data_IF_224791078673
#
_entry.id   IF_224791078673
#
_cell.length_a   1.000
_cell.length_b   1.000
_cell.length_c   1.000
_cell.angle_alpha   90.00
_cell.angle_beta   90.00
_cell.angle_gamma   90.00
#
_symmetry.space_group_name_H-M   'P 1'
#
loop_
_entity.id
_entity.type
_entity.pdbx_description
1 polymer ?
#
# COMPACT_ATOMS: atom_id res chain seq x y z
N UNK A 1 27.75 -9.15 0.40
CA UNK A 1 26.40 -8.94 0.69
C UNK A 1 25.01 -9.12 0.42
N UNK A 2 24.48 -10.93 0.57
CA UNK A 2 22.82 -10.64 0.24
C UNK A 2 22.11 -9.12 0.42
N UNK A 3 21.74 -8.55 -0.60
CA UNK A 3 20.96 -7.12 -0.10
C UNK A 3 19.70 -7.70 0.31
N UNK A 4 19.17 -7.52 1.47
CA UNK A 4 17.85 -7.67 2.16
C UNK A 4 16.73 -6.72 1.44
N UNK A 5 16.61 -7.70 0.41
CA UNK A 5 15.21 -7.55 -0.65
C UNK A 5 13.95 -6.59 0.34
N UNK A 6 13.81 -6.79 1.79
CA UNK A 6 12.75 -6.77 2.56
C UNK A 6 13.45 -6.39 4.20
N UNK A 7 12.71 -5.79 4.33
CA UNK A 7 13.18 -5.38 6.17
C UNK A 7 12.38 -6.10 6.68
N UNK A 8 13.12 -6.46 8.14
CA UNK A 8 12.14 -7.53 9.25
C UNK A 8 11.69 -8.77 8.83
N UNK A 9 12.34 -8.90 7.53
CA UNK A 9 12.24 -10.65 7.51
C UNK A 9 11.90 -11.48 8.61
N UNK A 10 12.57 -11.46 9.84
CA UNK A 10 12.49 -12.46 11.01
C UNK A 10 11.31 -12.18 12.16
N UNK A 11 10.74 -11.64 11.42
CA UNK A 11 9.08 -10.86 12.35
C UNK A 11 8.65 -12.42 11.27
N UNK A 12 8.04 -12.13 10.24
CA UNK A 12 7.37 -12.64 9.49
C UNK A 12 7.74 -14.11 9.70
N UNK A 13 8.87 -14.48 9.65
CA UNK A 13 9.04 -15.86 10.11
C UNK A 13 8.68 -16.43 10.95
N UNK A 14 9.19 -15.33 12.15
CA UNK A 14 8.37 -15.87 13.86
C UNK A 14 6.66 -16.05 13.87
N UNK A 15 5.93 -14.90 12.94
CA UNK A 15 4.82 -15.27 12.85
C UNK A 15 4.06 -16.34 12.40
N UNK A 16 4.87 -16.24 11.28
CA UNK A 16 4.95 -17.67 10.14
C UNK A 16 4.67 -19.04 11.20
N UNK A 17 5.70 -19.34 11.78
CA UNK A 17 6.31 -20.09 12.60
C UNK A 17 4.77 -20.71 13.46
N UNK A 18 5.10 -19.33 14.97
CA UNK A 18 3.80 -18.96 15.88
C UNK A 18 2.49 -19.90 15.62
N UNK A 19 2.07 -18.83 14.69
CA UNK A 19 0.45 -19.36 14.03
C UNK A 19 0.56 -20.34 13.28
N UNK A 20 1.53 -21.29 12.46
CA UNK A 20 1.40 -22.25 11.78
C UNK A 20 0.48 -21.19 10.41
N UNK A 21 1.20 -20.39 9.92
CA UNK A 21 0.17 -19.83 8.45
C UNK A 21 1.32 -19.61 7.98
N UNK A 22 1.13 -19.54 6.91
CA UNK A 22 1.79 -18.82 5.46
C UNK A 22 1.64 -17.67 5.12
N UNK A 23 2.08 -16.32 5.38
CA UNK A 23 2.43 -15.36 5.01
C UNK A 23 3.29 -14.45 3.91
N UNK A 24 2.01 -14.06 2.94
CA UNK A 24 2.60 -13.36 1.61
C UNK A 24 2.52 -12.09 1.33
N UNK A 25 3.52 -11.03 1.39
CA UNK A 25 3.37 -10.27 1.18
C UNK A 25 3.92 -9.46 0.00
N UNK A 26 3.53 -8.39 -0.56
CA UNK A 26 3.53 -7.88 -1.84
C UNK A 26 5.24 -7.56 -1.99
N UNK A 27 6.07 -7.26 -2.70
CA UNK A 27 7.35 -6.52 -2.78
C UNK A 27 7.32 -4.95 -2.73
N UNK A 28 7.77 -4.53 -1.13
CA UNK A 28 7.74 -3.09 -1.15
C UNK A 28 8.48 -2.04 -2.17
N UNK A 29 8.13 -1.38 -2.08
CA UNK A 29 8.65 -0.49 -2.50
C UNK A 29 10.31 0.03 -2.44
N UNK A 30 11.44 -0.38 -3.20
CA UNK A 30 12.66 -0.42 -3.09
C UNK A 30 13.26 1.07 -2.42
N UNK A 31 12.81 2.19 -2.85
CA UNK A 31 12.86 3.60 -2.61
C UNK A 31 12.00 3.98 -1.42
N UNK A 32 11.53 3.50 -0.56
CA UNK A 32 11.07 3.21 0.89
C UNK A 32 11.62 2.53 1.62
N UNK A 33 12.55 1.46 1.76
CA UNK A 33 13.37 1.02 2.49
C UNK A 33 14.10 1.68 3.49
N UNK A 34 15.08 2.57 2.60
CA UNK A 34 15.23 3.46 3.54
C UNK A 34 14.66 4.73 4.04
N UNK A 35 13.61 4.79 4.04
CA UNK A 35 13.02 5.80 5.25
C UNK A 35 12.31 4.80 6.24
N UNK A 36 12.24 3.70 5.86
CA UNK A 36 11.56 2.57 7.20
C UNK A 36 12.46 2.36 8.08
N UNK A 37 13.81 2.39 7.46
CA UNK A 37 15.20 2.17 8.20
C UNK A 37 15.47 3.40 9.35
N UNK A 38 14.90 4.42 8.69
CA UNK A 38 15.32 5.70 9.09
C UNK A 38 14.54 6.20 10.54
N UNK A 39 12.57 5.34 10.70
CA UNK A 39 11.65 5.29 11.30
C UNK A 39 10.86 6.21 10.48
N UNK A 40 10.40 6.42 9.27
CA UNK A 40 9.02 7.25 8.56
C UNK A 40 8.14 6.16 9.15
N UNK A 41 7.23 6.89 9.35
CA UNK A 41 5.95 5.84 9.41
C UNK A 41 5.30 5.45 8.12
N UNK A 42 4.96 4.59 7.69
CA UNK A 42 3.95 3.56 6.89
C UNK A 42 2.39 4.40 6.68
N UNK A 43 2.25 4.77 5.06
CA UNK A 43 0.76 4.87 5.40
C UNK A 43 -0.28 4.48 5.64
N UNK A 44 -0.96 4.55 6.23
CA UNK A 44 -2.38 4.02 6.88
C UNK A 44 -3.34 3.73 6.12
N UNK A 45 -4.37 3.25 6.38
CA UNK A 45 -5.52 2.67 5.04
C UNK A 45 -6.24 3.77 4.40
N UNK A 46 -6.73 4.93 4.91
CA UNK A 46 -7.37 6.13 5.25
C UNK A 46 -6.25 6.94 3.94
N UNK A 47 -4.77 6.56 4.00
CA UNK A 47 -4.16 7.68 2.88
C UNK A 47 -4.39 6.74 1.68
N UNK A 48 -5.23 6.89 0.36
CA UNK A 48 -5.30 6.40 -0.60
C UNK A 48 -4.26 6.60 -1.63
N UNK A 49 -3.71 8.00 -1.42
CA UNK A 49 -2.32 8.61 -2.22
C UNK A 49 -1.08 7.93 -2.37
N UNK A 50 -0.67 7.52 -3.83
CA UNK A 50 0.42 6.85 -4.42
C UNK A 50 1.45 7.75 -4.21
N UNK A 51 2.92 7.14 -4.19
CA UNK A 51 4.33 7.60 -3.17
C UNK A 51 4.85 7.89 -4.86
N UNK A 52 5.78 8.64 -4.49
CA UNK A 52 6.40 9.47 -5.41
C UNK A 52 7.64 7.98 -5.92
N UNK A 53 8.23 8.08 -7.01
CA UNK A 53 9.25 7.20 -7.89
C UNK A 53 10.82 7.81 -7.92
N UNK A 54 10.52 8.88 -7.93
CA UNK A 54 11.86 9.40 -8.11
C UNK A 54 12.28 10.86 -7.62
N UNK A 55 13.22 11.94 -8.01
CA UNK A 55 14.09 13.17 -7.14
C UNK A 55 14.13 12.65 -6.02
N UNK A 56 14.10 14.06 -4.99
CA UNK A 56 13.89 14.25 -3.48
C UNK A 56 13.12 13.63 -3.15
N UNK A 57 11.49 13.64 -3.35
CA UNK A 57 10.30 13.46 -2.85
C UNK A 57 10.18 11.48 -2.99
N UNK A 58 11.03 11.00 -3.67
CA UNK A 58 11.02 9.58 -4.03
C UNK A 58 10.78 8.51 -2.52
N UNK A 59 9.58 7.81 -2.68
CA UNK A 59 9.07 6.94 -1.98
C UNK A 59 8.30 7.69 -0.65
N UNK A 60 8.36 9.05 -0.64
CA UNK A 60 7.08 9.63 0.15
C UNK A 60 6.27 9.66 -0.93
N UNK A 61 4.44 10.28 0.44
CA UNK A 61 3.52 10.56 -0.42
C UNK A 61 3.50 12.67 -0.86
N UNK A 62 3.32 12.62 -1.78
CA UNK A 62 3.43 14.24 -2.07
C UNK A 62 2.26 15.15 -1.75
N UNK A 63 2.35 16.15 -1.90
CA UNK A 63 0.96 17.16 -1.88
C UNK A 63 1.03 17.03 -3.33
N UNK A 64 1.55 17.72 -4.00
CA UNK A 64 1.46 18.12 -5.10
C UNK A 64 1.92 16.59 -5.92
N UNK A 65 0.46 16.58 -7.19
CA UNK A 65 0.30 15.39 -7.59
C UNK A 65 1.80 15.41 -9.15
N UNK A 66 2.02 16.29 -9.56
CA UNK A 66 3.20 16.44 -10.35
C UNK A 66 4.97 15.84 -9.45
N UNK A 67 4.69 16.10 -8.35
CA UNK A 67 6.18 14.78 -8.13
C UNK A 67 5.68 13.00 -7.84
N UNK A 68 4.06 12.64 -7.86
CA UNK A 68 3.86 11.17 -7.33
C UNK A 68 4.35 10.56 -8.66
N UNK A 69 4.13 8.96 -8.45
CA UNK A 69 4.26 8.09 -9.58
C UNK A 69 2.94 8.36 -10.69
N UNK A 70 1.85 8.80 -10.34
CA UNK A 70 0.60 8.84 -11.34
C UNK A 70 1.16 9.67 -12.65
N UNK A 71 0.27 9.27 -14.15
CA UNK A 71 0.50 9.46 -15.30
C UNK A 71 -0.02 11.42 -15.33
N UNK A 72 0.45 11.76 -16.43
CA UNK A 72 0.10 13.36 -16.59
C UNK A 72 -1.32 12.94 -17.18
N UNK A 73 -1.93 12.14 -17.20
CA UNK A 73 -3.40 12.52 -17.61
C UNK A 73 -4.55 13.45 -16.47
N UNK A 74 -5.53 14.22 -17.03
CA UNK A 74 -5.86 14.90 -16.53
C UNK A 74 -6.73 14.58 -15.12
N UNK A 75 -7.14 13.06 -15.63
CA UNK A 75 -7.86 12.27 -15.04
C UNK A 75 -7.27 11.79 -13.65
N UNK A 76 -6.30 11.59 -13.80
CA UNK A 76 -5.16 10.35 -12.71
C UNK A 76 -4.64 11.74 -11.64
N UNK A 77 -4.30 12.79 -12.32
CA UNK A 77 -4.20 14.06 -11.54
C UNK A 77 -5.21 14.73 -10.34
N UNK A 78 -6.36 14.72 -11.64
CA UNK A 78 -7.87 15.04 -10.43
C UNK A 78 -7.63 13.78 -9.38
N UNK A 79 -8.16 12.89 -9.87
CA UNK A 79 -8.05 12.00 -8.99
C UNK A 79 -7.35 11.26 -7.78
N UNK A 80 -5.52 12.02 -7.90
CA UNK A 80 -4.62 12.23 -6.80
C UNK A 80 -5.05 13.23 -5.64
N UNK A 81 -5.57 14.50 -6.57
CA UNK A 81 -5.56 15.69 -5.72
C UNK A 81 -6.98 15.51 -4.86
N UNK A 82 -8.06 14.40 -5.58
CA UNK A 82 -9.24 14.17 -4.28
C UNK A 82 -8.65 13.59 -3.25
N UNK A 83 -7.98 12.51 -3.42
CA UNK A 83 -7.23 11.62 -2.39
C UNK A 83 -6.43 11.84 -1.58
N UNK A 84 -5.88 13.04 -1.85
CA UNK A 84 -5.01 14.10 -0.81
C UNK A 84 -6.29 15.02 -0.07
N UNK A 85 -7.26 15.60 -0.75
CA UNK A 85 -8.26 16.23 0.15
C UNK A 85 -8.82 15.55 0.64
N UNK A 86 -9.36 14.19 0.30
CA UNK A 86 -10.24 13.30 1.32
C UNK A 86 -9.12 13.06 2.40
N UNK A 87 -8.49 12.51 2.20
CA UNK A 87 -6.89 12.55 3.59
C UNK A 87 -6.85 13.65 4.44
N UNK A 88 -6.52 15.10 3.75
CA UNK A 88 -6.73 16.54 4.54
C UNK A 88 -8.26 16.59 5.41
N UNK A 89 -9.06 16.36 4.78
CA UNK A 89 -10.38 16.31 5.65
C UNK A 89 -10.68 15.25 6.66
N UNK A 90 -9.80 14.18 6.80
CA UNK A 90 -9.87 13.31 7.90
C UNK A 90 -8.23 13.45 8.98
N UNK A 91 -7.75 14.66 8.60
CA UNK A 91 -6.52 15.18 9.17
C UNK A 91 -5.17 15.04 9.08
N UNK A 92 -4.82 14.35 7.95
CA UNK A 92 -3.74 14.32 7.21
C UNK A 92 -3.34 15.96 7.11
N UNK A 93 -1.87 15.81 6.85
CA UNK A 93 -1.17 17.37 7.31
C UNK A 93 -0.05 17.51 5.65
N UNK A 94 0.47 18.77 5.16
CA UNK A 94 1.16 18.93 4.32
C UNK A 94 1.97 19.20 5.17
N UNK A 95 3.51 18.72 5.59
CA UNK A 95 4.43 19.32 6.35
C UNK A 95 5.41 19.16 5.08
N UNK A 96 6.50 20.09 5.40
CA UNK A 96 8.19 20.44 4.12
C UNK A 96 9.06 19.13 4.22
N UNK A 97 9.20 19.03 2.96
CA UNK A 97 10.32 17.59 2.82
C UNK A 97 11.63 18.06 3.72
N UNK A 98 12.16 17.37 4.30
CA UNK A 98 13.38 17.09 4.61
C UNK A 98 13.80 15.92 4.33
N UNK A 99 15.18 15.91 3.90
CA UNK A 99 15.55 14.44 3.78
C UNK A 99 17.32 14.43 4.55
N UNK A 100 17.46 13.44 4.99
CA UNK A 100 19.04 13.33 5.81
C UNK A 100 20.12 13.22 4.90
N UNK A 101 21.34 13.35 5.15
CA UNK A 101 22.15 13.48 4.32
C UNK A 101 22.38 11.94 3.66
N UNK A 102 22.10 10.77 4.58
CA UNK A 102 22.14 9.70 4.12
C UNK A 102 21.04 9.97 3.23
N UNK A 103 19.53 9.49 3.05
CA UNK A 103 19.07 10.06 2.06
C UNK A 103 19.26 10.27 0.83
N UNK A 104 19.97 11.42 0.95
CA UNK A 104 20.47 12.22 -0.28
C UNK A 104 21.49 11.26 -0.58
N UNK A 105 22.10 10.97 0.14
CA UNK A 105 23.44 9.73 -1.19
C UNK A 105 23.13 9.00 -1.76
N UNK A 106 21.94 7.76 -1.31
CA UNK A 106 20.94 7.19 -1.69
C UNK A 106 20.34 7.15 -2.75
N UNK A 107 19.80 8.68 -2.80
CA UNK A 107 18.90 8.47 -3.80
C UNK A 107 19.88 9.33 -4.84
N UNK A 108 20.99 9.88 -5.10
CA UNK A 108 21.94 10.07 -5.89
C UNK A 108 22.95 8.40 -6.64
N UNK A 109 23.07 7.51 -5.65
CA UNK A 109 23.76 6.62 -6.10
C UNK A 109 22.54 5.62 -6.76
N UNK A 110 21.31 5.46 -6.30
CA UNK A 110 20.19 5.09 -7.32
C UNK A 110 20.12 5.73 -8.18
N UNK A 111 20.78 7.19 -8.84
CA UNK A 111 20.20 7.70 -10.03
C UNK A 111 19.06 8.40 -9.63
N UNK A 112 18.15 8.76 -8.60
CA UNK A 112 17.18 8.91 -8.67
C UNK A 112 17.19 10.78 -8.33
N UNK A 113 18.27 11.24 -8.43
CA UNK A 113 18.72 12.65 -7.72
C UNK A 113 19.89 12.92 -8.23
N UNK A 114 19.87 14.21 -9.33
CA UNK A 114 21.60 14.45 -9.74
C UNK A 114 21.88 16.03 -9.07
N UNK A 115 23.21 15.77 -8.56
CA UNK A 115 23.67 17.01 -8.43
C UNK A 115 24.50 17.71 -9.32
N UNK A 116 23.93 19.41 -10.25
CA UNK A 116 24.15 19.72 -10.91
C UNK A 116 25.69 20.47 -10.30
N UNK A 117 25.26 21.27 -9.18
CA UNK A 117 26.05 22.12 -8.58
C UNK A 117 26.03 22.30 -6.77
N UNK A 118 27.01 22.62 -6.09
CA UNK A 118 26.37 22.17 -4.39
C UNK A 118 25.07 22.93 -4.42
N UNK A 119 24.31 21.99 -3.14
CA UNK A 119 23.28 22.65 -3.17
C UNK A 119 21.88 22.27 -4.24
N UNK A 120 22.29 22.04 -5.13
CA UNK A 120 21.00 22.02 -6.31
C UNK A 120 21.33 20.66 -6.97
N UNK A 121 19.84 20.47 -7.08
CA UNK A 121 19.94 19.31 -7.58
C UNK A 121 19.14 19.10 -8.88
N UNK A 122 18.70 17.45 -9.67
CA UNK A 122 17.45 17.53 -10.74
C UNK A 122 17.20 16.22 -10.57
N UNK A 123 15.74 16.20 -10.91
CA UNK A 123 15.36 14.48 -11.12
C UNK A 123 14.17 14.91 -12.25
N UNK A 124 13.76 13.35 -12.86
CA UNK A 124 13.22 13.99 -14.44
C UNK A 124 11.84 13.09 -13.41
N UNK A 125 10.30 13.67 -13.45
CA UNK A 125 9.06 13.80 -13.11
C UNK A 125 8.89 13.38 -14.34
N UNK A 126 7.57 12.24 -14.49
CA UNK A 126 7.45 11.83 -15.94
C UNK A 126 8.06 12.07 -17.30
N UNK A 127 9.24 12.11 -17.81
CA UNK A 127 9.99 12.86 -18.69
C UNK A 127 10.25 14.41 -18.53
N UNK A 128 9.84 14.99 -17.54
CA UNK A 128 10.29 16.69 -17.59
C UNK A 128 11.64 16.34 -15.96
N UNK A 129 12.44 17.42 -16.40
CA UNK A 129 13.39 17.66 -15.62
C UNK A 129 13.01 19.04 -14.74
N UNK A 130 13.03 18.48 -13.29
CA UNK A 130 12.46 19.24 -12.17
C UNK A 130 13.82 19.59 -11.62
N UNK A 131 14.08 21.04 -11.22
CA UNK A 131 15.61 21.18 -10.42
C UNK A 131 14.72 21.37 -8.77
N UNK A 132 15.50 21.29 -8.18
CA UNK A 132 15.59 21.29 -6.25
C UNK A 132 16.82 22.27 -6.01
N UNK A 133 16.93 22.67 -4.62
CA UNK A 133 17.60 23.25 -3.83
C UNK A 133 17.01 22.52 -2.29
N UNK A 134 18.92 22.07 -1.86
CA UNK A 134 18.16 21.38 -0.57
C UNK A 134 19.50 22.04 0.25
N UNK A 135 18.83 22.66 1.15
CA UNK A 135 19.75 23.06 1.77
C UNK A 135 20.99 22.33 2.85
N UNK A 136 21.88 23.09 3.86
CA UNK A 136 22.44 22.26 4.80
C UNK A 136 21.66 21.79 5.78
N UNK A 137 20.26 22.01 6.45
CA UNK A 137 19.57 21.64 7.33
C UNK A 137 18.60 19.96 6.48
N UNK A 138 19.17 20.39 4.63
CA UNK A 138 18.22 18.78 4.33
C UNK A 138 16.83 19.73 3.81
N UNK A 139 16.23 20.47 3.77
CA UNK A 139 15.05 20.94 3.31
C UNK A 139 15.28 21.11 2.10
N UNK A 140 14.25 20.82 1.40
CA UNK A 140 13.45 20.90 0.46
C UNK A 140 12.58 22.08 -0.58
N UNK A 141 13.34 22.31 -1.34
CA UNK A 141 12.53 23.49 -2.20
C UNK A 141 12.75 23.50 -3.92
N UNK A 142 10.99 23.86 -4.14
CA UNK A 142 11.64 23.86 -5.88
C UNK A 142 12.12 24.87 -6.91
N UNK A 143 12.52 24.92 -7.45
CA UNK A 143 13.13 26.19 -8.70
C UNK A 143 12.71 27.26 -8.31
N UNK A 144 11.29 27.34 -8.20
CA UNK A 144 10.57 28.72 -7.58
C UNK A 144 10.99 29.34 -5.95
N UNK A 145 11.79 28.29 -5.24
CA UNK A 145 12.17 28.74 -3.79
C UNK A 145 11.17 28.26 -2.44
N UNK A 146 9.66 27.72 -3.09
CA UNK A 146 8.66 26.97 -2.55
C UNK A 146 9.21 25.82 -1.68
N UNK A 147 8.89 25.35 -0.56
CA UNK A 147 9.13 24.53 0.21
C UNK A 147 8.78 23.32 -0.58
N UNK A 148 9.21 22.19 -0.84
CA UNK A 148 8.48 20.98 -1.96
C UNK A 148 7.59 20.27 -0.22
N UNK A 149 6.19 19.65 -0.76
CA UNK A 149 5.58 18.95 0.13
C UNK A 149 5.41 18.28 0.28
N UNK A 150 4.98 17.13 1.60
CA UNK A 150 4.82 15.70 1.80
C UNK A 150 3.51 15.45 2.90
N UNK A 151 3.20 14.48 2.62
CA UNK A 151 1.84 14.15 3.56
C UNK A 151 2.08 13.27 4.86
N UNK A 152 1.48 13.58 5.78
CA UNK A 152 1.27 12.43 7.25
C UNK A 152 0.01 11.73 6.82
N UNK A 153 -0.18 11.07 8.06
CA UNK A 153 -0.97 10.17 7.71
C UNK A 153 -1.97 11.27 8.57
N UNK A 154 -3.50 10.87 8.13
CA UNK A 154 -4.75 11.23 8.92
C UNK A 154 -4.98 10.38 9.78
N UNK A 155 -5.98 10.42 11.15
CA UNK A 155 -5.88 9.14 12.22
C UNK A 155 -6.97 8.43 12.03
N UNK A 156 -7.00 7.38 12.51
CA UNK A 156 -7.33 5.96 12.63
C UNK A 156 -8.78 6.72 13.15
N UNK A 157 -10.30 6.13 12.14
CA UNK A 157 -11.29 6.18 12.67
C UNK A 157 -12.05 5.53 13.78
N UNK A 158 -12.85 6.25 15.08
CA UNK A 158 -13.58 5.69 15.74
C UNK A 158 -12.73 5.41 17.01
N UNK A 159 -13.45 4.47 18.42
CA UNK A 159 -13.38 4.33 19.52
C UNK A 159 -11.86 3.97 19.83
N UNK A 160 -10.32 3.93 20.14
CA UNK A 160 -9.31 3.80 20.17
C UNK A 160 -8.63 3.96 18.65
N UNK A 161 -9.08 4.74 17.75
CA UNK A 161 -8.02 5.07 16.72
C UNK A 161 -6.72 5.59 17.00
N UNK A 162 -6.03 5.39 16.92
CA UNK A 162 -4.11 5.78 17.16
C UNK A 162 -4.33 7.18 16.11
N UNK A 163 -4.35 8.25 16.49
CA UNK A 163 -3.33 9.28 16.31
C UNK A 163 -2.34 9.84 15.07
N UNK A 164 -2.59 10.19 14.29
CA UNK A 164 -1.26 10.04 13.65
C UNK A 164 -0.21 10.97 13.38
N UNK A 165 0.83 10.18 13.38
CA UNK A 165 2.15 10.81 13.50
C UNK A 165 2.14 12.15 12.49
N UNK A 166 3.29 13.33 12.85
CA UNK A 166 3.30 14.30 12.28
C UNK A 166 4.56 14.33 11.52
N UNK A 167 4.94 13.31 11.32
CA UNK A 167 6.05 12.73 10.41
C UNK A 167 5.74 12.53 9.29
N UNK A 168 6.16 13.33 8.07
CA UNK A 168 6.21 12.45 6.90
C UNK A 168 6.11 10.99 6.63
N UNK A 169 4.99 10.40 5.63
CA UNK A 169 4.69 8.96 5.14
C UNK A 169 5.22 8.66 4.13
N UNK A 170 5.69 7.11 3.81
CA UNK A 170 6.06 6.26 3.13
C UNK A 170 5.24 5.35 2.43
N UNK A 171 5.64 4.29 1.95
CA UNK A 171 4.74 3.08 1.50
C UNK A 171 4.96 2.59 2.60
N UNK A 172 3.62 1.60 3.02
CA UNK A 172 3.45 0.22 3.90
C UNK A 172 3.44 -1.16 3.26
N UNK A 173 3.71 -2.42 4.13
CA UNK A 173 3.81 -3.38 3.59
C UNK A 173 1.69 -4.40 3.20
N UNK A 174 1.80 -4.15 2.13
CA UNK A 174 0.70 -4.86 1.77
C UNK A 174 0.81 -6.24 1.55
N UNK A 175 -0.24 -7.12 2.41
CA UNK A 175 -0.27 -8.43 2.41
C UNK A 175 -0.89 -8.94 1.07
N UNK A 176 -0.04 -9.97 0.80
CA UNK A 176 -0.45 -10.43 -0.85
C UNK A 176 -1.97 -11.57 -0.29
N UNK A 177 -1.39 -12.35 1.21
CA UNK A 177 -2.11 -13.01 1.44
C UNK A 177 -1.87 -13.77 2.78
N UNK A 178 -2.84 -14.04 3.50
CA UNK A 178 -2.57 -15.24 4.65
C UNK A 178 -3.04 -16.52 4.48
N UNK A 179 -2.57 -17.67 4.49
CA UNK A 179 -2.73 -18.87 4.19
C UNK A 179 -2.75 -19.92 5.92
N UNK A 180 -4.21 -20.21 6.09
CA UNK A 180 -3.92 -21.20 7.47
C UNK A 180 -4.06 -22.27 7.09
N UNK A 181 -3.71 -23.18 7.96
CA UNK A 181 -4.02 -24.66 8.18
C UNK A 181 -5.45 -25.10 8.05
N UNK A 182 -5.48 -26.27 7.35
CA UNK A 182 -7.26 -26.64 7.48
C UNK A 182 -8.11 -26.12 8.11
N UNK A 183 -7.29 -26.41 9.48
CA UNK A 183 -7.57 -26.63 10.74
C UNK A 183 -8.34 -25.26 11.20
N UNK A 184 -7.39 -24.45 10.49
CA UNK A 184 -8.12 -22.56 11.22
C UNK A 184 -7.91 -21.95 10.05
N UNK A 185 -9.18 -22.67 8.75
CA UNK A 185 -9.88 -22.19 7.81
C UNK A 185 -10.91 -21.59 8.23
N UNK A 186 -11.45 -21.88 9.11
CA UNK A 186 -13.15 -20.69 9.17
C UNK A 186 -12.78 -18.82 9.65
N UNK A 187 -12.64 -18.47 8.59
CA UNK A 187 -11.82 -17.34 8.22
C UNK A 187 -12.82 -16.29 7.26
N UNK A 188 -14.22 -16.39 7.96
CA UNK A 188 -15.02 -15.80 7.25
C UNK A 188 -14.85 -13.89 7.04
N UNK A 189 -14.73 -13.40 5.89
CA UNK A 189 -14.80 -12.05 5.78
C UNK A 189 -16.45 -11.15 5.99
N UNK A 190 -16.14 -9.96 6.67
CA UNK A 190 -17.29 -9.04 6.59
C UNK A 190 -18.23 -9.41 5.30
N UNK A 191 -17.81 -9.23 4.57
CA UNK A 191 -17.92 -8.74 3.02
C UNK A 191 -17.36 -9.78 2.15
N UNK A 192 -19.00 -9.91 1.45
CA UNK A 192 -18.60 -11.37 0.14
C UNK A 192 -18.18 -10.55 -1.20
N UNK A 193 -18.23 -11.26 -2.15
CA UNK A 193 -18.00 -10.85 -3.65
C UNK A 193 -19.01 -10.24 -3.84
N UNK A 194 -19.35 -9.09 -4.85
CA UNK A 194 -19.93 -8.00 -5.10
C UNK A 194 -20.41 -9.04 -6.72
N UNK A 195 -21.77 -9.19 -6.58
CA UNK A 195 -22.23 -9.67 -8.17
C UNK A 195 -21.66 -8.91 -9.37
N UNK A 196 -20.88 -9.48 -10.59
CA UNK A 196 -20.75 -8.60 -11.81
C UNK A 196 -21.71 -8.87 -12.26
N UNK A 197 -22.46 -8.05 -13.46
CA UNK A 197 -22.98 -8.08 -14.96
C UNK A 197 -21.76 -8.34 -15.98
N UNK A 198 -21.82 -9.18 -16.33
CA UNK A 198 -21.04 -9.27 -17.51
C UNK A 198 -21.33 -8.99 -18.27
N UNK A 199 -21.43 -7.92 -18.70
CA UNK A 199 -21.69 -6.96 -20.08
C UNK A 199 -20.40 -5.91 -20.93
N UNK A 200 -20.19 -6.89 -21.94
CA UNK A 200 -19.53 -6.10 -23.10
C UNK A 200 -20.57 -4.70 -23.89
N UNK A 201 -20.03 -3.55 -23.15
CA UNK A 201 -21.28 -2.37 -23.32
C UNK A 201 -22.12 -1.61 -21.70
N UNK A 202 -21.60 -1.58 -20.75
CA UNK A 202 -22.58 -0.31 -20.81
C UNK A 202 -21.47 0.87 -21.33
N UNK A 203 -22.50 1.97 -21.48
CA UNK A 203 -21.98 3.13 -22.37
C UNK A 203 -21.30 3.98 -21.10
N UNK A 204 -20.23 3.92 -21.28
CA UNK A 204 -18.93 5.06 -20.19
C UNK A 204 -19.66 6.13 -19.80
N UNK A 205 -20.51 6.75 -20.03
CA UNK A 205 -21.38 8.01 -20.47
C UNK A 205 -23.11 7.76 -20.55
N UNK A 206 -23.46 7.92 -19.36
CA UNK A 206 -24.93 8.27 -19.67
C UNK A 206 -24.97 9.77 -18.79
N UNK A 207 -25.80 10.84 -19.13
CA UNK A 207 -25.98 11.73 -18.62
C UNK A 207 -27.47 11.94 -17.87
N UNK A 208 -26.66 11.71 -16.15
CA UNK A 208 -27.90 11.63 -15.25
C UNK A 208 -29.35 12.72 -15.54
N UNK A 209 -29.23 13.49 -16.28
CA UNK A 209 -29.81 14.28 -16.53
C UNK A 209 -30.71 14.03 -18.32
N UNK A 210 -30.33 12.49 -18.92
CA UNK A 210 -31.46 12.00 -19.92
C UNK A 210 -32.72 11.76 -19.43
N UNK A 211 -33.74 12.24 -20.31
CA UNK A 211 -34.78 11.66 -19.83
C UNK A 211 -35.59 10.49 -19.73
N UNK A 212 -34.51 9.02 -20.20
CA UNK A 212 -34.78 7.77 -19.95
C UNK A 212 -34.34 7.47 -18.53
N UNK A 213 -33.41 8.09 -17.85
CA UNK A 213 -32.45 7.95 -16.83
C UNK A 213 -33.99 8.15 -15.55
N UNK A 214 -34.26 6.64 -15.61
CA UNK A 214 -35.44 6.08 -14.32
C UNK A 214 -34.34 5.32 -13.60
N UNK A 215 -34.09 6.25 -12.16
CA UNK A 215 -33.54 5.74 -11.00
C UNK A 215 -33.83 4.39 -10.65
N UNK A 216 -35.09 3.62 -10.60
CA UNK A 216 -36.16 2.02 -10.46
C UNK A 216 -35.48 1.31 -11.44
N UNK A 217 -35.35 2.01 -12.78
CA UNK A 217 -34.78 0.60 -13.76
C UNK A 217 -33.32 0.13 -13.96
N UNK A 218 -32.48 1.22 -13.24
CA UNK A 218 -30.91 0.77 -13.16
C UNK A 218 -30.54 0.43 -11.68
N UNK A 219 -31.79 0.25 -10.83
CA UNK A 219 -31.52 -0.94 -9.37
C UNK A 219 -30.56 -1.59 -9.76
N UNK A 220 -29.35 -1.03 -9.47
CA UNK A 220 -27.84 -2.12 -9.42
C UNK A 220 -27.91 -2.70 -7.82
N UNK A 221 -28.64 -2.46 -6.89
CA UNK A 221 -28.64 -2.87 -5.40
C UNK A 221 -28.46 -4.35 -5.33
N UNK A 222 -28.54 -5.41 -6.32
CA UNK A 222 -27.87 -6.73 -6.49
C UNK A 222 -26.73 -6.62 -6.82
N UNK A 223 -25.81 -5.95 -7.31
CA UNK A 223 -24.46 -5.48 -7.26
C UNK A 223 -23.80 -5.25 -6.03
N UNK A 224 -25.00 -4.89 -4.94
CA UNK A 224 -23.95 -4.26 -3.65
C UNK A 224 -23.97 -5.97 -3.08
N UNK A 225 -22.48 -5.84 -2.38
CA UNK A 225 -21.85 -6.99 -1.39
C UNK A 225 -23.04 -7.40 -0.61
N UNK A 226 -23.19 -8.57 -0.70
CA UNK A 226 -23.99 -9.30 0.57
C UNK A 226 -22.78 -9.22 1.64
N UNK A 227 -23.46 -8.65 2.93
CA UNK A 227 -22.57 -9.59 3.99
C UNK A 227 -22.89 -10.37 4.39
N UNK A 228 -21.31 -11.26 4.10
CA UNK A 228 -21.79 -13.05 5.04
C UNK A 228 -22.44 -12.78 6.13
N UNK A 229 -22.54 -11.80 7.21
CA UNK A 229 -22.48 -11.97 8.72
C UNK A 229 -23.09 -10.56 8.81
N UNK A 230 -23.68 -9.87 8.04
CA UNK A 230 -24.48 -8.42 8.48
C UNK A 230 -23.38 -7.52 9.23
N UNK A 231 -22.32 -7.43 9.23
CA UNK A 231 -21.39 -6.70 9.24
C UNK A 231 -20.37 -6.32 8.55
N UNK A 232 -20.53 -4.48 8.19
CA UNK A 232 -19.69 -3.54 7.87
C UNK A 232 -17.92 -4.06 7.62
N UNK A 233 -17.58 -3.68 6.83
CA UNK A 233 -15.60 -3.92 7.19
C UNK A 233 -15.51 -3.09 7.76
N UNK A 234 -13.95 -3.78 8.28
CA UNK A 234 -13.50 -2.91 9.18
C UNK A 234 -12.59 -1.48 8.39
N UNK A 235 -13.39 -0.22 9.43
CA UNK A 235 -13.21 1.32 8.73
C UNK A 235 -11.38 1.87 8.76
N UNK A 236 -10.73 0.90 9.79
CA UNK A 236 -9.00 1.24 9.80
C UNK A 236 -8.85 -0.11 8.63
N UNK A 237 -9.36 -1.25 8.39
CA UNK A 237 -8.33 -2.53 7.97
C UNK A 237 -9.03 -3.20 6.82
N UNK A 238 -10.19 -2.75 6.12
CA UNK A 238 -11.14 -2.62 5.31
C UNK A 238 -11.54 -4.59 5.01
N UNK A 239 -12.02 -5.15 4.60
CA UNK A 239 -12.38 -6.81 4.48
C UNK A 239 -11.60 -7.76 5.22
N UNK A 240 -11.43 -7.60 6.54
CA UNK A 240 -10.65 -8.13 7.37
C UNK A 240 -11.43 -9.14 8.08
N UNK A 241 -10.60 -11.05 8.00
CA UNK A 241 -11.46 -11.28 8.36
C UNK A 241 -10.71 -12.08 10.12
N UNK A 242 -11.31 -12.44 11.36
CA UNK A 242 -10.74 -12.07 12.64
C UNK A 242 -8.80 -12.59 12.98
N UNK A 243 -8.29 -13.84 12.51
CA UNK A 243 -7.21 -14.37 12.13
C UNK A 243 -6.52 -13.22 11.40
N UNK A 244 -6.75 -12.35 10.37
CA UNK A 244 -6.47 -11.59 9.42
C UNK A 244 -5.98 -10.17 10.75
N UNK A 245 -6.86 -9.95 11.20
CA UNK A 245 -6.71 -9.01 12.66
C UNK A 245 -5.60 -9.44 13.56
N UNK A 246 -5.76 -10.68 13.76
CA UNK A 246 -4.74 -11.07 14.58
C UNK A 246 -2.95 -11.17 14.22
N UNK A 247 -2.87 -12.00 12.88
CA UNK A 247 -2.07 -11.74 12.12
C UNK A 247 -1.39 -10.11 11.96
N UNK A 248 -1.89 -9.24 11.95
CA UNK A 248 -1.81 -8.05 11.59
C UNK A 248 -0.68 -7.53 12.78
N UNK A 249 -1.70 -7.26 13.60
CA UNK A 249 -1.22 -6.98 15.11
C UNK A 249 -0.01 -7.46 15.52
N UNK A 250 0.27 -8.94 15.66
CA UNK A 250 1.41 -9.73 16.16
C UNK A 250 2.49 -9.04 15.15
N UNK A 251 2.00 -9.30 13.57
CA UNK A 251 3.39 -9.19 13.16
C UNK A 251 3.99 -7.27 13.25
N UNK A 252 2.94 -6.76 13.55
CA UNK A 252 3.34 -5.15 13.85
C UNK A 252 4.31 -5.33 15.08
N UNK A 253 4.17 -5.87 16.42
CA UNK A 253 4.46 -6.20 17.45
C UNK A 253 5.73 -6.79 17.17
N UNK A 254 5.56 -7.52 16.26
CA UNK A 254 7.53 -8.19 16.16
C UNK A 254 7.83 -7.52 15.30
N UNK A 255 7.83 -6.70 14.31
CA UNK A 255 7.88 -5.35 13.83
C UNK A 255 8.82 -4.65 14.28
N UNK A 256 8.07 -4.01 15.13
CA UNK A 256 8.76 -3.06 16.37
C UNK A 256 9.97 -4.09 17.10
N UNK A 257 9.64 -5.03 17.39
CA UNK A 257 10.62 -5.98 18.57
C UNK A 257 12.06 -6.25 17.58
N UNK A 258 12.07 -5.68 15.98
CA UNK A 258 13.44 -5.88 15.36
C UNK A 258 13.59 -4.37 14.86
N UNK A 259 13.17 -3.64 15.74
CA UNK A 259 13.56 -2.40 15.92
C UNK A 259 12.93 -0.98 15.06
N UNK A 260 11.79 -1.79 13.91
CA UNK A 260 10.95 -0.30 13.43
C UNK A 260 10.31 0.69 14.75
N UNK A 261 10.48 1.91 14.33
CA UNK A 261 9.98 3.25 15.64
C UNK A 261 8.72 3.95 14.57
N UNK A 262 8.55 3.56 13.89
CA UNK A 262 7.42 4.39 12.69
C UNK A 262 6.23 3.94 12.79
N UNK A 263 5.79 3.08 14.28
CA UNK A 263 4.55 2.42 14.52
C UNK A 263 4.33 1.17 13.49
N UNK A 264 3.17 1.29 12.89
CA UNK A 264 2.45 -0.01 12.10
C UNK A 264 3.47 -0.18 10.85
N UNK A 265 3.16 -1.05 10.00
CA UNK A 265 3.86 -1.00 8.89
C UNK A 265 2.82 -2.08 8.16
N UNK A 266 1.94 -3.27 8.51
CA UNK A 266 1.24 -3.44 7.99
C UNK A 266 -0.45 -3.02 8.22
N UNK A 267 -1.18 -2.43 7.33
CA UNK A 267 -2.23 -1.73 8.12
C UNK A 267 -3.14 -2.13 7.91
N UNK A 268 -3.88 -3.01 6.30
CA UNK A 268 -5.28 -3.36 6.45
C UNK A 268 -4.79 -5.08 5.94
N UNK A 269 -6.26 -5.50 5.30
CA UNK A 269 -6.49 -6.68 5.20
C UNK A 269 -5.04 -7.42 3.98
N UNK A 270 -5.02 -8.66 3.60
CA UNK A 270 -4.54 -8.88 2.40
C UNK A 270 -5.32 -8.49 0.86
N UNK A 271 -4.67 -9.10 -0.31
CA UNK A 271 -5.11 -8.69 -1.87
C UNK A 271 -6.28 -9.80 -1.47
N UNK A 272 -6.04 -10.94 -0.73
CA UNK A 272 -7.26 -11.84 -0.96
C UNK A 272 -8.27 -11.37 -0.94
N UNK A 273 -8.42 -10.31 0.04
CA UNK A 273 -10.13 -10.01 0.39
C UNK A 273 -10.01 -8.69 -0.27
N UNK A 274 -9.60 -8.16 -1.35
CA UNK A 274 -9.76 -6.62 -1.92
C UNK A 274 -10.79 -7.31 -3.10
N UNK A 275 -11.89 -7.08 -3.15
CA UNK A 275 -12.69 -7.37 -4.00
C UNK A 275 -13.05 -5.71 -5.31
N UNK A 276 -11.77 -5.56 -5.13
CA UNK A 276 -11.73 -3.92 -5.76
C UNK A 276 -10.77 -4.36 -6.82
N UNK A 277 -9.53 -5.38 -6.92
CA UNK A 277 -8.35 -5.42 -7.51
C UNK A 277 -9.05 -6.86 -8.48
N UNK A 278 -7.35 -7.18 -9.48
CA UNK A 278 -7.10 -7.91 -10.32
C UNK A 278 -6.76 -9.44 -9.52
N UNK A 279 -6.66 -9.11 -7.86
CA UNK A 279 -5.84 -10.73 -7.51
C UNK A 279 -4.26 -10.14 -8.21
N UNK A 280 -3.55 -11.37 -8.56
CA UNK A 280 -2.02 -11.12 -8.90
C UNK A 280 -1.74 -10.82 -9.90
N UNK A 281 -0.43 -9.89 -10.07
CA UNK A 281 0.08 -9.12 -10.53
C UNK A 281 1.24 -9.50 -10.47
N UNK A 282 2.07 -10.28 -11.59
CA UNK A 282 3.49 -10.37 -11.77
C UNK A 282 4.22 -9.40 -11.71
N UNK A 283 4.18 -7.87 -11.21
CA UNK A 283 5.24 -6.75 -11.12
C UNK A 283 5.07 -6.59 -9.32
N UNK A 284 3.92 -7.56 -8.62
CA UNK A 284 4.20 -7.60 -7.41
C UNK A 284 4.75 -8.32 -6.77
N UNK A 285 5.48 -9.49 -7.43
CA UNK A 285 6.58 -10.29 -7.18
C UNK A 285 6.44 -10.72 -5.72
N UNK A 286 5.82 -11.19 -5.46
CA UNK A 286 5.02 -11.41 -4.10
C UNK A 286 6.62 -12.41 -3.27
N UNK A 287 6.34 -12.39 -1.72
CA UNK A 287 7.22 -13.38 -0.66
C UNK A 287 6.52 -13.61 -0.06
N UNK A 288 6.68 -15.24 0.04
CA UNK A 288 5.89 -16.20 1.13
C UNK A 288 7.25 -16.39 2.09
N UNK A 289 6.54 -16.15 3.17
CA UNK A 289 7.01 -17.04 4.48
C UNK A 289 6.31 -18.05 4.82
N UNK A 290 7.11 -19.01 5.18
CA UNK A 290 6.20 -20.17 5.31
C UNK A 290 6.86 -20.79 7.00
N UNK A 291 6.17 -21.31 7.64
CA UNK A 291 6.38 -22.09 9.01
C UNK A 291 7.94 -23.31 8.37
N UNK A 292 8.42 -23.20 9.37
CA UNK A 292 9.66 -23.58 9.53
C UNK A 292 11.07 -22.62 8.53
N UNK A 293 10.62 -21.45 8.55
CA UNK A 293 11.99 -20.28 7.52
C UNK A 293 11.96 -20.25 6.62
N UNK A 294 11.26 -21.40 5.85
CA UNK A 294 11.25 -21.14 4.12
C UNK A 294 10.70 -19.90 3.98
N UNK A 295 11.51 -18.90 2.85
CA UNK A 295 11.30 -18.23 2.11
C UNK A 295 11.04 -18.70 0.70
N UNK A 296 9.85 -18.24 -0.10
CA UNK A 296 9.78 -18.35 -1.65
C UNK A 296 8.97 -16.85 -2.21
N UNK A 297 9.74 -16.89 -3.18
CA UNK A 297 9.51 -15.56 -4.19
C UNK A 297 8.53 -16.27 -5.33
N UNK A 298 7.29 -15.38 -5.89
CA UNK A 298 6.71 -15.84 -6.95
C UNK A 298 7.03 -15.16 -7.70
N UNK A 299 6.57 -15.17 -9.61
CA UNK A 299 6.99 -14.46 -10.56
C UNK A 299 5.80 -14.25 -11.49
N UNK A 300 5.22 -15.70 -11.27
CA UNK A 300 4.27 -15.72 -12.59
C UNK A 300 3.09 -16.59 -11.57
N UNK A 301 1.74 -16.60 -12.77
CA UNK A 301 0.49 -17.23 -12.25
C UNK A 301 0.38 -18.79 -12.60
N UNK A 302 1.50 -19.22 -13.17
CA UNK A 302 1.16 -20.45 -13.23
C UNK A 302 2.08 -21.16 -11.58
N UNK A 303 3.61 -20.44 -11.54
CA UNK A 303 4.09 -20.40 -10.26
C UNK A 303 3.59 -20.20 -9.08
N UNK A 304 2.42 -19.51 -8.92
CA UNK A 304 1.69 -19.12 -7.59
C UNK A 304 0.80 -20.25 -7.40
N UNK A 305 0.02 -21.11 -8.79
CA UNK A 305 -0.72 -22.12 -9.08
C UNK A 305 -0.42 -23.59 -8.20
N UNK A 306 0.65 -23.20 -9.07
CA UNK A 306 1.74 -24.92 -8.56
C UNK A 306 2.45 -24.53 -6.84
N UNK A 307 2.64 -23.58 -6.29
CA UNK A 307 2.91 -23.71 -5.35
C UNK A 307 1.27 -23.17 -3.94
N UNK A 308 0.21 -22.75 -4.45
CA UNK A 308 -0.63 -22.86 -4.05
C UNK A 308 -1.39 -24.65 -3.51
N UNK A 309 -1.24 -25.25 -4.89
CA UNK A 309 -1.35 -26.98 -4.76
C UNK A 309 -0.80 -27.88 -3.94
N UNK A 310 0.67 -26.92 -4.14
CA UNK A 310 1.74 -27.79 -3.07
C UNK A 310 1.27 -27.45 -1.90
N UNK A 311 0.55 -26.24 -1.13
CA UNK A 311 0.68 -25.94 0.70
C UNK A 311 -1.06 -26.37 0.51
N UNK A 312 -1.49 -26.79 -0.61
CA UNK A 312 -2.98 -28.06 0.00
C UNK A 312 -2.46 -28.90 -0.11
N UNK A 313 -2.22 -29.74 -0.71
CA UNK A 313 -1.03 -30.84 -0.37
C UNK A 313 -0.43 -31.38 1.49
N UNK A 314 0.28 -30.01 1.86
CA UNK A 314 1.12 -30.05 2.91
C UNK A 314 0.17 -29.50 4.10
N UNK A 315 -1.35 -29.58 3.45
CA UNK A 315 -2.26 -29.62 4.97
C UNK A 315 -2.51 -27.37 5.16
N UNK A 316 -2.49 -26.90 4.14
CA UNK A 316 -2.74 -25.65 4.23
C UNK A 316 -4.10 -24.91 3.18
N UNK A 317 -4.88 -24.16 3.61
CA UNK A 317 -6.24 -24.05 2.54
C UNK A 317 -5.98 -22.11 1.82
N UNK A 318 -5.23 -22.15 1.53
CA UNK A 318 -5.19 -20.74 0.31
C UNK A 318 -6.46 -20.47 0.09
N UNK A 319 -6.44 -19.13 -0.03
CA UNK A 319 -8.04 -18.29 -0.35
C UNK A 319 -7.49 -17.67 -1.66
N UNK A 320 -7.83 -17.75 -2.93
CA UNK A 320 -7.46 -17.42 -4.14
C UNK A 320 -8.58 -15.49 -4.03
N UNK A 321 -8.06 -14.63 -4.44
CA UNK A 321 -8.91 -13.58 -4.36
C UNK A 321 -10.27 -13.67 -5.49
N UNK A 322 -10.95 -13.40 -5.04
CA UNK A 322 -12.36 -13.47 -5.56
C UNK A 322 -12.85 -13.11 -7.30
N UNK A 323 -11.51 -12.70 -7.48
CA UNK A 323 -11.82 -11.56 -9.19
C UNK A 323 -10.57 -12.96 -9.84
N UNK A 324 -10.36 -13.32 -9.32
CA UNK A 324 -9.30 -14.50 -9.92
C UNK A 324 -9.34 -15.89 -10.32
#
# INVERSE_FOLDING_TARGET
MQSNEFLYQNAFIRVANRYKVVIGVRKPNPLSLPLLEEGAPSKNFHMKAKSSSTGPTAGYITADPKYSKIGRSINEQNQYRDQITSAIRKGAKEVDLVISRSRLNDLQAKNELKMQREGVYSATYHGENYQFHIDKNGKVFDRGGKPVKVMTNPDEIGPGGVNASSKPITADYDLFTIIPRKQQNYNLRPQGIAPRIIKNKLPKHIDPNHPRWNKDIFNVDFLKTTSHLKQEEDVNKGNVHFLGKTIIKVLNAEIRACGYSGGDLIWHNDETGNPFTAGFDPKDRPTFFLPGGRIVNIHSIEGLREFYSNLELQGFSPENNPRF
#
